data_IF_491356645838
#
_entry.id   IF_491356645838
#
_cell.length_a   1.000
_cell.length_b   1.000
_cell.length_c   1.000
_cell.angle_alpha   90.00
_cell.angle_beta   90.00
_cell.angle_gamma   90.00
#
_symmetry.space_group_name_H-M   'P 1'
#
loop_
_entity.id
_entity.type
_entity.pdbx_description
1 polymer ?
#
# COMPACT_ATOMS: atom_id res chain seq x y z
N UNK A 1 21.90 9.61 31.99
CA UNK A 1 21.76 8.00 31.71
C UNK A 1 22.36 7.75 30.28
N UNK A 2 22.94 6.98 29.69
CA UNK A 2 23.77 6.69 28.43
C UNK A 2 22.55 5.93 27.66
N UNK A 3 22.86 6.46 25.98
CA UNK A 3 22.71 5.99 24.90
C UNK A 3 23.43 4.87 24.86
N UNK A 4 23.45 3.63 25.37
CA UNK A 4 24.62 2.68 25.08
C UNK A 4 24.07 1.61 23.50
N UNK A 5 24.87 2.08 22.58
CA UNK A 5 24.79 0.72 22.19
C UNK A 5 23.92 -0.03 20.98
N UNK A 6 22.93 0.80 20.34
CA UNK A 6 22.58 0.54 18.90
C UNK A 6 23.48 0.31 17.42
N UNK A 7 24.97 0.27 18.22
CA UNK A 7 26.15 0.77 17.25
C UNK A 7 26.84 -1.06 16.78
N UNK A 8 26.14 -1.80 17.13
CA UNK A 8 26.38 -3.65 17.04
C UNK A 8 25.78 -4.45 16.51
N UNK A 9 24.76 -4.10 15.46
CA UNK A 9 24.04 -5.21 14.63
C UNK A 9 24.75 -4.97 13.19
N UNK A 10 25.37 -6.85 13.31
CA UNK A 10 26.02 -6.70 12.16
C UNK A 10 25.54 -6.03 10.64
N UNK A 11 26.15 -5.18 9.70
CA UNK A 11 25.36 -4.61 8.95
C UNK A 11 24.91 -5.79 7.67
N UNK A 12 23.70 -6.32 8.15
CA UNK A 12 23.27 -7.64 7.57
C UNK A 12 22.60 -7.00 6.35
N UNK A 13 23.05 -7.41 4.85
CA UNK A 13 22.46 -7.13 3.82
C UNK A 13 20.96 -6.60 3.60
N UNK A 14 20.49 -5.88 2.72
CA UNK A 14 19.64 -5.28 2.54
C UNK A 14 18.47 -6.70 2.47
N UNK A 15 17.67 -6.81 3.01
CA UNK A 15 16.74 -8.13 2.21
C UNK A 15 15.91 -7.98 1.46
N UNK A 16 16.38 -8.07 0.15
CA UNK A 16 16.00 -8.37 -1.24
C UNK A 16 14.15 -8.41 -1.23
N UNK A 17 14.00 -9.66 -0.49
CA UNK A 17 12.25 -9.58 0.24
C UNK A 17 11.69 -8.77 0.20
N UNK A 18 12.48 -7.70 0.95
CA UNK A 18 11.30 -6.85 1.86
C UNK A 18 10.74 -5.62 0.58
N UNK A 19 11.91 -5.44 -0.22
CA UNK A 19 11.83 -4.63 -1.23
C UNK A 19 10.81 -4.94 -2.52
N UNK A 20 11.01 -6.26 -2.72
CA UNK A 20 10.47 -7.01 -3.76
C UNK A 20 9.20 -6.81 -3.37
N UNK A 21 8.60 -7.47 -2.08
CA UNK A 21 7.75 -7.43 -1.08
C UNK A 21 6.61 -6.18 -1.20
N UNK A 22 7.43 -5.48 -0.61
CA UNK A 22 6.81 -3.70 -0.84
C UNK A 22 6.95 -3.28 -1.91
N UNK A 23 7.26 -3.51 -3.11
CA UNK A 23 7.36 -2.85 -4.66
C UNK A 23 5.82 -3.55 -5.23
N UNK A 24 6.08 -4.94 -5.33
CA UNK A 24 4.68 -5.58 -5.44
C UNK A 24 3.30 -5.11 -5.15
N UNK A 25 3.64 -5.10 -3.46
CA UNK A 25 2.07 -4.25 -2.74
C UNK A 25 2.02 -2.79 -3.25
N UNK A 26 3.38 -1.87 -3.29
CA UNK A 26 2.85 -0.70 -3.31
C UNK A 26 2.16 -0.38 -5.09
N UNK A 27 2.87 -1.63 -6.11
CA UNK A 27 2.80 -1.75 -7.30
C UNK A 27 1.22 -2.07 -7.74
N UNK A 28 0.58 -2.85 -6.83
CA UNK A 28 -0.87 -3.72 -6.92
C UNK A 28 -1.86 -2.44 -6.59
N UNK A 29 -1.34 -1.83 -5.03
CA UNK A 29 -2.38 -0.61 -4.46
C UNK A 29 -2.32 0.67 -5.22
N UNK A 30 -1.48 1.33 -6.36
CA UNK A 30 -1.26 1.89 -7.08
C UNK A 30 -2.14 1.53 -8.52
N UNK A 31 -1.88 0.28 -9.07
CA UNK A 31 -2.91 -0.12 -9.94
C UNK A 31 -4.36 0.22 -9.53
N UNK A 32 -4.83 0.10 -8.43
CA UNK A 32 -6.35 -0.04 -7.73
C UNK A 32 -6.75 0.94 -7.76
N UNK A 33 -5.52 1.64 -7.21
CA UNK A 33 -6.12 3.56 -6.97
C UNK A 33 -6.07 3.93 -8.24
N UNK A 34 -5.63 4.04 -9.01
CA UNK A 34 -5.87 5.04 -10.44
C UNK A 34 -7.23 4.37 -11.07
N UNK A 35 -7.31 2.47 -10.89
CA UNK A 35 -8.69 2.41 -11.47
C UNK A 35 -9.87 3.09 -10.96
N UNK A 36 -9.60 3.01 -9.51
CA UNK A 36 -10.89 4.09 -9.16
C UNK A 36 -10.67 5.50 -9.16
N UNK A 37 -9.58 5.75 -9.49
CA UNK A 37 -9.90 7.29 -10.05
C UNK A 37 -10.62 7.66 -11.26
N UNK A 38 -10.29 6.74 -11.98
CA UNK A 38 -11.15 6.93 -13.48
C UNK A 38 -12.53 6.56 -13.50
N UNK A 39 -12.65 5.07 -12.68
CA UNK A 39 -13.89 4.77 -12.96
C UNK A 39 -15.04 6.20 -12.12
N UNK A 40 -14.70 6.32 -11.11
CA UNK A 40 -15.32 6.76 -9.68
C UNK A 40 -14.87 8.10 -9.20
N UNK A 41 -14.16 9.06 -10.11
CA UNK A 41 -13.14 9.94 -9.50
C UNK A 41 -12.86 9.99 -7.79
N UNK A 42 -12.33 8.86 -7.65
CA UNK A 42 -11.95 9.19 -6.35
C UNK A 42 -11.12 8.09 -6.17
N UNK A 43 -10.73 7.99 -5.20
CA UNK A 43 -9.05 7.28 -4.56
C UNK A 43 -9.62 6.07 -3.29
N UNK A 44 -8.65 5.50 -3.12
CA UNK A 44 -9.09 4.51 -2.08
C UNK A 44 -8.24 4.43 -1.42
N UNK A 45 -7.42 5.30 -1.14
CA UNK A 45 -6.07 5.34 -0.56
C UNK A 45 -5.31 6.94 -0.57
N UNK A 46 -5.38 7.58 -1.33
CA UNK A 46 -5.13 8.95 -1.17
C UNK A 46 -6.30 9.91 -0.73
N UNK A 47 -6.21 10.30 0.76
CA UNK A 47 -7.33 10.65 0.60
C UNK A 47 -7.03 12.45 1.30
N UNK A 48 -5.55 12.42 1.34
CA UNK A 48 -5.37 14.31 1.03
C UNK A 48 -5.76 14.75 -0.17
N UNK A 49 -5.34 13.46 -1.33
CA UNK A 49 -6.14 14.84 -2.80
C UNK A 49 -7.77 14.47 -2.88
N UNK A 50 -8.39 13.72 -2.48
CA UNK A 50 -9.93 13.38 -2.54
C UNK A 50 -10.40 14.93 -1.44
N UNK A 51 -10.51 14.83 -0.41
CA UNK A 51 -10.53 16.20 0.37
C UNK A 51 -9.96 17.28 -0.03
N UNK A 52 -8.83 17.48 -1.16
CA UNK A 52 -8.79 18.55 -1.73
C UNK A 52 -10.03 18.58 -3.27
N UNK A 53 -10.23 17.61 -3.61
CA UNK A 53 -11.17 17.62 -4.63
C UNK A 53 -12.64 17.92 -4.26
N UNK A 54 -12.63 17.22 -2.96
CA UNK A 54 -14.51 17.46 -2.63
C UNK A 54 -14.33 19.65 -2.13
N UNK A 55 -13.41 20.08 -1.41
CA UNK A 55 -13.92 21.06 -1.25
C UNK A 55 -13.79 22.36 -2.40
N UNK A 56 -12.83 21.77 -3.28
CA UNK A 56 -12.69 22.78 -4.77
C UNK A 56 -13.79 22.15 -5.20
N UNK A 57 -15.15 21.47 -5.48
CA UNK A 57 -16.53 20.85 -5.76
C UNK A 57 -17.62 21.67 -4.85
N UNK A 58 -17.25 22.03 -3.83
CA UNK A 58 -17.71 22.32 -2.86
C UNK A 58 -17.80 23.98 -2.86
N UNK A 59 -16.29 24.77 -3.04
CA UNK A 59 -16.40 26.05 -3.37
C UNK A 59 -16.40 26.88 -4.79
N UNK A 60 -16.89 25.32 -5.72
CA UNK A 60 -17.41 25.42 -7.11
C UNK A 60 -19.50 25.37 -6.91
N UNK A 61 -19.27 24.93 -5.91
CA UNK A 61 -21.50 24.80 -5.68
C UNK A 61 -21.79 23.68 -6.95
N UNK A 62 -21.07 22.59 -6.99
CA UNK A 62 -21.33 21.95 -8.25
C UNK A 62 -22.37 20.51 -7.44
N UNK A 63 -23.36 19.82 -8.28
CA UNK A 63 -23.70 18.83 -7.31
C UNK A 63 -23.23 17.55 -7.01
N UNK A 64 -21.81 17.48 -7.59
CA UNK A 64 -20.59 16.62 -7.31
C UNK A 64 -20.59 16.49 -5.84
N UNK A 65 -20.29 17.58 -5.57
CA UNK A 65 -19.75 18.01 -3.78
C UNK A 65 -20.25 16.34 -3.25
N UNK A 66 -21.79 16.08 -2.62
CA UNK A 66 -22.41 15.34 -2.30
C UNK A 66 -21.92 13.98 -2.76
N UNK A 67 -21.80 13.43 -3.69
CA UNK A 67 -21.00 11.85 -4.32
C UNK A 67 -19.56 12.04 -4.04
N UNK A 68 -19.18 13.24 -3.86
CA UNK A 68 -17.14 12.97 -3.88
C UNK A 68 -17.19 13.10 -2.09
N UNK A 69 -17.80 14.04 -1.55
CA UNK A 69 -18.29 13.68 -0.14
C UNK A 69 -18.17 12.60 0.69
N UNK A 70 -19.26 11.71 -0.15
CA UNK A 70 -20.18 10.42 0.23
C UNK A 70 -18.42 9.20 0.13
N UNK A 71 -18.51 9.07 -0.99
CA UNK A 71 -16.95 8.36 -1.39
C UNK A 71 -15.83 8.55 -0.36
N UNK A 72 -15.25 9.90 -0.05
CA UNK A 72 -14.21 10.00 0.48
C UNK A 72 -14.93 9.36 2.29
N UNK A 73 -16.06 9.86 3.00
CA UNK A 73 -16.03 9.57 4.20
C UNK A 73 -16.35 8.11 4.32
N UNK A 74 -16.84 7.11 3.31
CA UNK A 74 -16.85 5.69 3.15
C UNK A 74 -15.29 5.17 3.02
N UNK A 75 -14.60 5.90 2.24
CA UNK A 75 -13.17 5.23 1.59
C UNK A 75 -12.13 5.30 3.39
N UNK A 76 -12.72 7.02 3.75
CA UNK A 76 -11.72 7.37 5.26
C UNK A 76 -12.23 6.41 6.18
N UNK A 77 -12.97 6.03 6.16
CA UNK A 77 -13.73 5.09 7.84
C UNK A 77 -13.41 3.76 7.65
N UNK A 78 -14.25 3.16 6.46
CA UNK A 78 -13.28 1.81 6.05
C UNK A 78 -11.76 1.65 6.20
N UNK A 79 -11.07 2.52 5.23
CA UNK A 79 -9.70 2.70 5.65
C UNK A 79 -9.51 2.07 6.71
N UNK A 80 -9.56 3.70 7.70
CA UNK A 80 -9.50 3.27 8.89
C UNK A 80 -9.66 1.96 10.04
N UNK A 81 -10.93 1.07 9.70
CA UNK A 81 -11.32 -0.10 10.05
C UNK A 81 -10.54 -0.55 9.65
N UNK A 82 -10.14 -0.64 8.40
CA UNK A 82 -9.17 -1.90 7.79
C UNK A 82 -7.46 -1.75 8.78
N UNK A 83 -7.42 -0.71 8.90
CA UNK A 83 -5.70 -0.41 9.78
C UNK A 83 -6.06 -0.88 10.88
N UNK A 84 -7.08 -0.73 11.47
CA UNK A 84 -7.64 -1.12 13.42
C UNK A 84 -7.46 -2.27 13.01
N UNK A 85 -8.21 -3.24 11.66
CA UNK A 85 -8.10 -4.66 11.94
C UNK A 85 -6.71 -5.26 12.25
N UNK A 86 -5.83 -4.70 10.79
CA UNK A 86 -4.42 -4.93 11.07
C UNK A 86 -3.51 -4.93 12.49
N UNK A 87 -3.93 -3.82 13.05
CA UNK A 87 -3.38 -3.41 14.31
C UNK A 87 -3.89 -4.27 15.50
N UNK A 88 -4.82 -4.71 15.55
CA UNK A 88 -5.65 -5.98 16.46
C UNK A 88 -5.02 -7.38 15.95
N UNK A 89 -5.47 -7.63 14.71
CA UNK A 89 -4.93 -8.71 14.18
C UNK A 89 -3.33 -9.25 14.21
N UNK A 90 -2.65 -8.67 13.47
CA UNK A 90 -1.10 -8.24 13.56
C UNK A 90 0.00 -7.76 14.87
N UNK A 91 -0.43 -9.00 15.67
CA UNK A 91 -0.11 -8.14 16.72
C UNK A 91 1.49 -7.66 17.38
N UNK A 92 2.05 -7.26 16.27
CA UNK A 92 3.22 -7.43 15.95
C UNK A 92 4.25 -6.16 15.92
N UNK A 93 5.01 -5.37 16.26
CA UNK A 93 5.50 -4.03 15.96
C UNK A 93 6.57 -4.10 14.77
N UNK A 94 7.13 -5.45 13.52
CA UNK A 94 8.48 -5.56 13.43
C UNK A 94 7.89 -6.89 12.09
N UNK A 95 8.93 -6.04 10.63
CA UNK A 95 8.53 -6.95 9.71
C UNK A 95 9.52 -8.40 10.18
N UNK A 96 8.80 -9.42 10.34
CA UNK A 96 9.59 -10.26 10.71
C UNK A 96 9.38 -11.92 9.36
N UNK A 97 10.52 -12.33 8.73
CA UNK A 97 10.20 -13.14 7.82
C UNK A 97 9.29 -14.89 8.05
N UNK A 98 9.65 -14.71 9.62
CA UNK A 98 8.87 -15.73 9.74
C UNK A 98 7.36 -15.93 10.54
N UNK A 99 6.53 -14.50 9.94
CA UNK A 99 5.17 -14.13 10.18
C UNK A 99 4.42 -14.57 8.77
N UNK A 100 3.14 -15.10 8.74
CA UNK A 100 2.37 -15.77 7.71
C UNK A 100 2.11 -14.57 6.74
N UNK A 101 2.70 -13.73 6.12
CA UNK A 101 2.21 -12.47 5.36
C UNK A 101 1.97 -12.98 4.25
N UNK A 102 1.62 -14.31 3.49
CA UNK A 102 1.03 -14.39 2.55
C UNK A 102 -0.66 -14.77 2.68
N UNK A 103 -0.82 -15.07 4.07
CA UNK A 103 -2.60 -15.04 4.29
C UNK A 103 -3.10 -13.83 4.65
N UNK A 104 -2.28 -12.57 5.09
CA UNK A 104 -2.91 -11.80 5.07
C UNK A 104 -2.87 -10.75 3.55
N UNK A 105 -1.70 -10.94 2.94
CA UNK A 105 -2.16 -10.63 1.29
C UNK A 105 -3.10 -11.51 0.46
N UNK A 106 -3.20 -12.81 0.44
CA UNK A 106 -4.52 -13.21 0.31
C UNK A 106 -6.01 -12.74 0.56
N UNK A 107 -6.23 -12.37 1.74
CA UNK A 107 -7.40 -11.29 2.76
C UNK A 107 -7.23 -10.29 1.99
N UNK A 108 -6.46 -9.26 1.47
CA UNK A 108 -6.34 -8.41 0.85
C UNK A 108 -6.76 -8.54 -1.19
N UNK A 109 -6.59 -9.96 -1.43
CA UNK A 109 -6.81 -10.04 -3.09
C UNK A 109 -8.42 -10.35 -2.56
N UNK A 110 -8.69 -11.09 -2.16
CA UNK A 110 -10.41 -11.56 -1.61
C UNK A 110 -11.09 -10.38 -1.94
N UNK A 111 -10.65 -9.34 -0.79
CA UNK A 111 -11.39 -7.64 -0.72
C UNK A 111 -11.17 -7.33 -1.91
N UNK A 112 -9.96 -7.17 -2.79
CA UNK A 112 -10.21 -6.59 -4.09
C UNK A 112 -11.23 -7.39 -5.08
N UNK A 113 -11.43 -8.81 -4.85
CA UNK A 113 -12.09 -9.18 -5.78
C UNK A 113 -13.89 -9.37 -4.92
N UNK A 114 -13.75 -9.20 -3.87
CA UNK A 114 -15.44 -8.71 -3.58
C UNK A 114 -15.59 -7.17 -4.06
N UNK A 115 -14.87 -6.42 -3.78
CA UNK A 115 -15.03 -4.90 -4.13
C UNK A 115 -15.30 -5.16 -6.07
N UNK A 116 -14.64 -5.99 -6.67
CA UNK A 116 -14.70 -6.13 -8.60
C UNK A 116 -16.58 -6.67 -8.32
N UNK A 117 -16.51 -7.77 -7.38
CA UNK A 117 -18.08 -8.26 -8.13
C UNK A 117 -19.12 -6.87 -7.86
N UNK A 118 -18.64 -6.29 -6.95
CA UNK A 118 -19.97 -5.26 -6.31
C UNK A 118 -19.67 -3.66 -7.44
N UNK A 119 -18.73 -3.57 -7.72
CA UNK A 119 -18.47 -2.30 -8.17
C UNK A 119 -19.47 -1.87 -9.20
N UNK A 120 -20.06 -2.69 -9.99
CA UNK A 120 -20.77 -2.19 -11.23
C UNK A 120 -22.47 -2.16 -10.09
N UNK A 121 -23.18 -2.61 -9.44
CA UNK A 121 -24.23 -2.47 -8.72
C UNK A 121 -23.90 -1.41 -7.41
N UNK A 122 -23.34 -1.57 -6.63
CA UNK A 122 -22.99 -0.94 -5.46
C UNK A 122 -21.31 0.21 -5.58
N UNK A 123 -21.27 0.96 -5.87
CA UNK A 123 -19.53 1.32 -6.34
C UNK A 123 -19.36 2.04 -4.42
N UNK A 124 -20.42 2.22 -4.00
CA UNK A 124 -20.04 2.77 -2.72
C UNK A 124 -19.21 1.78 -1.92
N UNK A 125 -20.18 0.61 -1.78
CA UNK A 125 -19.82 -0.61 -1.12
C UNK A 125 -17.89 -1.01 -1.80
N UNK A 126 -18.04 -1.24 -3.05
CA UNK A 126 -16.49 -1.20 -3.36
C UNK A 126 -15.72 -0.81 -3.24
N UNK A 127 -15.76 0.68 -2.70
CA UNK A 127 -14.77 2.07 -2.80
C UNK A 127 -14.33 1.71 -1.39
N UNK A 128 -15.60 1.22 -0.18
CA UNK A 128 -15.58 0.54 1.40
C UNK A 128 -14.55 -0.34 1.16
N UNK A 129 -14.90 -1.32 0.12
CA UNK A 129 -14.18 -3.10 0.99
C UNK A 129 -12.44 -2.39 0.02
N UNK A 130 -12.50 -2.10 -0.65
CA UNK A 130 -11.05 -1.62 -1.04
C UNK A 130 -10.24 -0.99 -0.61
N UNK A 131 -10.79 0.25 -0.03
CA UNK A 131 -10.50 1.04 1.37
C UNK A 131 -9.77 0.52 2.75
N UNK A 132 -10.66 -0.39 2.77
CA UNK A 132 -10.64 -1.50 4.03
C UNK A 132 -9.10 -1.77 3.53
N UNK A 133 -9.14 -2.83 2.47
CA UNK A 133 -7.93 -3.55 2.01
C UNK A 133 -6.74 -2.95 2.01
N UNK A 134 -6.49 -1.24 1.27
CA UNK A 134 -5.59 -0.80 1.37
C UNK A 134 -5.07 -0.23 2.94
N UNK A 135 -5.99 0.44 4.14
CA UNK A 135 -6.05 0.55 5.05
C UNK A 135 -5.62 -0.76 6.17
N UNK A 136 -5.49 -2.05 5.63
CA UNK A 136 -5.20 -3.17 6.20
C UNK A 136 -3.87 -3.41 5.74
N UNK A 137 -3.43 -3.27 4.49
CA UNK A 137 -2.20 -3.49 3.65
C UNK A 137 -1.41 -2.20 4.07
N UNK A 138 -1.72 -1.06 4.73
CA UNK A 138 -0.51 -0.14 5.20
C UNK A 138 -0.50 0.08 6.40
N UNK A 139 -1.30 -0.71 7.44
CA UNK A 139 -0.98 -0.89 8.55
C UNK A 139 -0.26 -2.53 8.58
N UNK A 140 -0.31 -3.76 7.75
CA UNK A 140 0.71 -4.92 7.49
C UNK A 140 2.24 -4.12 8.09
N UNK A 141 2.35 -3.51 7.43
CA UNK A 141 3.50 -3.13 6.42
C UNK A 141 4.44 -1.87 7.32
N UNK A 142 4.08 -2.17 9.06
CA UNK A 142 4.25 -0.48 9.50
C UNK A 142 6.05 -0.55 9.53
N UNK A 143 6.69 -1.63 9.73
CA UNK A 143 8.17 -1.05 10.61
C UNK A 143 9.11 -2.24 10.38
N UNK A 144 10.27 -1.88 9.16
CA UNK A 144 11.37 -2.11 9.32
C UNK A 144 12.46 -1.69 9.38
N UNK A 145 13.14 -2.39 10.42
CA UNK A 145 14.37 -1.75 10.96
C UNK A 145 14.28 -0.18 11.69
N UNK A 146 13.00 0.20 11.86
CA UNK A 146 13.26 1.53 12.68
C UNK A 146 12.35 2.83 11.27
N UNK A 147 11.96 1.92 10.14
CA UNK A 147 11.59 2.47 9.03
C UNK A 147 10.11 2.44 8.92
N UNK A 148 9.22 3.06 8.88
CA UNK A 148 7.79 3.15 8.43
C UNK A 148 7.63 2.54 6.92
N UNK A 149 7.31 1.41 6.43
CA UNK A 149 7.11 1.20 5.23
C UNK A 149 5.72 1.16 4.81
N UNK A 150 5.41 2.32 4.29
CA UNK A 150 3.92 2.76 3.82
C UNK A 150 3.57 2.60 2.64
N UNK A 151 2.77 1.12 2.08
CA UNK A 151 3.03 1.35 0.53
C UNK A 151 2.13 1.95 -0.20
N UNK A 152 1.26 2.87 0.23
CA UNK A 152 0.66 4.21 -0.73
C UNK A 152 0.49 5.32 -0.09
N UNK A 153 1.68 6.02 0.52
CA UNK A 153 2.06 7.00 1.00
C UNK A 153 3.19 7.69 -0.02
N UNK A 154 3.03 7.94 -1.07
CA UNK A 154 3.60 8.60 -1.81
C UNK A 154 4.72 9.85 -1.15
N UNK A 155 4.07 10.64 -0.95
CA UNK A 155 4.51 11.77 -0.33
C UNK A 155 5.25 11.55 0.75
N UNK A 156 5.28 10.77 1.28
CA UNK A 156 5.99 10.34 2.65
C UNK A 156 7.59 9.84 1.84
N UNK A 157 7.31 8.82 1.26
CA UNK A 157 8.57 8.50 0.13
C UNK A 157 9.45 8.88 -0.12
N UNK A 158 8.98 10.07 -1.07
CA UNK A 158 9.45 11.35 -1.22
C UNK A 158 10.21 12.56 -0.83
N UNK A 159 9.51 12.70 0.18
CA UNK A 159 10.54 13.53 1.60
C UNK A 159 11.67 12.50 2.71
N UNK A 160 11.29 10.98 2.64
CA UNK A 160 12.13 10.58 3.22
C UNK A 160 13.47 10.35 1.81
N UNK A 161 13.39 9.86 0.43
CA UNK A 161 14.44 9.97 -0.28
C UNK A 161 15.29 11.11 -0.45
N UNK A 162 14.37 12.31 -0.73
CA UNK A 162 15.50 13.76 -0.92
C UNK A 162 15.78 14.03 1.00
N UNK A 163 15.68 13.77 1.69
CA UNK A 163 16.21 14.01 2.85
C UNK A 163 17.16 13.50 3.22
N UNK A 164 17.13 11.79 2.88
CA UNK A 164 18.40 11.05 3.06
C UNK A 164 19.80 11.05 1.68
N UNK A 165 18.92 11.97 0.74
CA UNK A 165 20.04 12.12 0.10
C UNK A 165 20.43 13.25 -0.19
N UNK A 166 19.89 14.17 0.45
CA UNK A 166 20.64 15.62 1.24
C UNK A 166 21.55 15.27 2.31
N UNK A 167 21.43 14.75 2.91
CA UNK A 167 22.03 13.75 4.47
C UNK A 167 23.25 13.63 3.33
N UNK A 168 23.22 12.31 2.50
CA UNK A 168 24.79 11.56 1.81
C UNK A 168 25.33 12.79 0.84
N UNK A 169 25.17 13.89 0.49
CA UNK A 169 25.23 14.45 -0.13
C UNK A 169 26.62 16.01 0.44
N UNK A 170 25.60 16.24 2.18
CA UNK A 170 26.53 16.41 2.67
C UNK A 170 27.46 15.90 3.40
N UNK A 171 28.17 14.78 3.48
CA UNK A 171 28.75 13.75 3.83
C UNK A 171 28.38 13.41 4.76
N UNK A 172 27.23 12.67 5.09
CA UNK A 172 27.16 11.84 6.43
C UNK A 172 26.48 10.43 5.63
N UNK A 173 27.21 9.70 6.71
CA UNK A 173 27.03 7.72 6.65
C UNK A 173 25.44 7.70 6.46
N UNK A 174 24.70 7.63 5.28
CA UNK A 174 23.46 6.87 5.54
C UNK A 174 23.64 5.78 4.43
N UNK A 175 22.95 4.62 5.70
CA UNK A 175 22.83 3.58 4.92
C UNK A 175 22.27 3.58 3.46
N UNK A 176 22.23 2.52 2.23
CA UNK A 176 22.32 2.19 1.14
C UNK A 176 20.32 2.28 1.14
N UNK A 177 20.09 1.63 2.23
CA UNK A 177 18.49 0.24 1.72
C UNK A 177 17.70 2.00 2.26
N UNK A 178 17.74 3.12 2.89
CA UNK A 178 16.96 3.76 3.71
C UNK A 178 17.10 5.25 2.16
N UNK A 179 17.90 5.03 0.75
CA UNK A 179 17.83 5.95 0.03
C UNK A 179 16.83 4.54 -1.28
N UNK A 180 17.58 3.53 -1.40
CA UNK A 180 16.91 2.44 -2.24
C UNK A 180 15.65 2.22 -1.95
N UNK A 181 15.33 1.94 -0.95
CA UNK A 181 13.69 1.02 -0.88
C UNK A 181 12.62 2.39 -1.39
N UNK A 182 12.76 3.82 -0.49
CA UNK A 182 12.25 4.57 -0.95
C UNK A 182 11.87 5.10 -2.40
N UNK A 183 13.04 4.91 -3.02
CA UNK A 183 13.19 4.67 -4.29
C UNK A 183 12.64 3.94 -5.38
N UNK A 184 12.69 2.58 -5.05
CA UNK A 184 12.14 1.62 -5.80
C UNK A 184 10.21 1.77 -5.40
N UNK A 185 9.96 2.14 -4.03
CA UNK A 185 8.76 2.00 -4.19
C UNK A 185 8.15 3.04 -4.49
N UNK A 186 9.03 4.32 -5.04
CA UNK A 186 8.08 5.59 -5.96
C UNK A 186 7.91 5.22 -7.33
N UNK A 187 9.29 4.64 -7.45
CA UNK A 187 8.59 3.85 -9.14
C UNK A 187 8.27 2.36 -9.10
N UNK A 188 7.86 1.78 -8.14
CA UNK A 188 6.84 0.79 -8.07
C UNK A 188 5.69 1.46 -8.32
N UNK A 189 5.12 2.38 -7.24
CA UNK A 189 4.03 3.34 -7.50
C UNK A 189 3.36 4.08 -8.55
N UNK A 190 4.55 4.57 -9.47
CA UNK A 190 4.32 5.15 -10.72
C UNK A 190 3.92 4.43 -11.35
N UNK A 191 5.08 3.33 -11.88
CA UNK A 191 4.39 2.02 -12.78
C UNK A 191 3.39 1.31 -12.52
N UNK A 192 2.63 1.18 -11.24
CA UNK A 192 1.58 0.34 -10.63
C UNK A 192 0.45 1.54 -11.34
N UNK A 193 0.17 2.82 -10.92
CA UNK A 193 -0.62 3.76 -11.39
C UNK A 193 -0.69 4.22 -12.99
N UNK A 194 0.27 3.64 -13.52
CA UNK A 194 0.73 3.93 -15.08
C UNK A 194 -0.41 2.76 -15.57
N UNK A 195 0.04 1.45 -14.96
CA UNK A 195 -1.33 -0.51 -15.44
C UNK A 195 -2.16 0.16 -15.10
N UNK A 196 -2.32 0.74 -13.87
CA UNK A 196 -4.48 0.91 -13.95
C UNK A 196 -4.94 1.47 -14.56
N UNK A 197 -4.11 2.63 -15.53
CA UNK A 197 -4.68 3.76 -16.71
C UNK A 197 -4.43 2.82 -17.73
N UNK A 198 -3.49 2.33 -17.80
CA UNK A 198 -3.65 1.40 -19.24
C UNK A 198 -4.71 0.55 -19.37
N UNK A 199 -5.34 0.00 -18.21
CA UNK A 199 -6.10 -1.35 -18.02
C UNK A 199 -7.61 -0.66 -18.27
N UNK A 200 -7.55 0.50 -17.66
CA UNK A 200 -8.94 1.14 -17.78
C UNK A 200 -9.22 2.26 -19.15
N UNK A 201 -8.48 2.96 -19.28
CA UNK A 201 -8.51 3.77 -20.48
C UNK A 201 -8.23 2.78 -21.98
N UNK A 202 -7.10 2.16 -21.83
CA UNK A 202 -6.63 2.02 -23.35
C UNK A 202 -7.50 -0.04 -23.54
N UNK A 203 -7.45 -0.19 -22.68
CA UNK A 203 -7.39 -1.86 -22.64
C UNK A 203 -9.11 -1.80 -21.85
N UNK A 204 -9.78 -0.94 -21.31
CA UNK A 204 -11.39 -1.57 -20.72
C UNK A 204 -11.10 -2.95 -20.31
N UNK A 205 -9.85 -3.31 -19.34
CA UNK A 205 -9.78 -4.47 -18.70
C UNK A 205 -10.64 -4.29 -17.29
N UNK A 206 -10.88 -5.53 -16.50
CA UNK A 206 -11.34 -5.44 -15.19
C UNK A 206 -10.50 -5.02 -14.24
N UNK A 207 -9.71 -3.94 -13.81
CA UNK A 207 -8.52 -3.38 -13.22
C UNK A 207 -8.75 -4.40 -11.75
N UNK A 208 -9.40 -4.19 -10.89
CA UNK A 208 -9.72 -4.94 -9.97
C UNK A 208 -9.72 -6.59 -9.73
N UNK A 209 -10.25 -7.34 -10.97
CA UNK A 209 -9.81 -8.75 -10.96
C UNK A 209 -8.05 -9.00 -11.74
N UNK A 210 -7.40 -7.91 -12.55
CA UNK A 210 -6.47 -8.26 -12.61
C UNK A 210 -5.45 -8.10 -10.91
N UNK A 211 -5.41 -7.07 -10.58
CA UNK A 211 -5.31 -6.79 -9.25
C UNK A 211 -5.42 -7.88 -7.94
N UNK A 212 -6.83 -8.17 -7.77
CA UNK A 212 -7.38 -9.71 -7.01
C UNK A 212 -6.26 -10.74 -7.57
N UNK A 213 -6.26 -11.14 -8.64
CA UNK A 213 -5.69 -12.20 -8.85
C UNK A 213 -4.50 -12.12 -8.40
N UNK A 214 -3.72 -11.13 -8.68
CA UNK A 214 -1.97 -10.80 -8.78
C UNK A 214 -2.20 -10.90 -7.13
N UNK A 215 -2.55 -10.12 -6.13
CA UNK A 215 -2.37 -10.44 -4.76
C UNK A 215 -2.65 -11.82 -4.19
N UNK A 216 -3.72 -12.78 -4.65
CA UNK A 216 -3.67 -13.53 -4.11
C UNK A 216 -2.60 -14.84 -4.38
N UNK A 217 -2.44 -14.58 -6.21
CA UNK A 217 -1.06 -15.29 -6.32
C UNK A 217 0.07 -15.21 -5.99
N UNK A 218 0.49 -13.57 -5.57
CA UNK A 218 1.39 -13.37 -4.38
C UNK A 218 1.39 -13.73 -3.59
N UNK A 219 0.62 -13.84 -2.75
CA UNK A 219 0.00 -14.48 -1.57
C UNK A 219 0.12 -15.66 -1.14
N UNK A 220 -0.41 -16.14 -1.88
CA UNK A 220 -0.35 -17.87 -2.51
C UNK A 220 1.41 -18.55 -2.08
N UNK A 221 2.19 -18.03 -3.43
CA UNK A 221 3.33 -18.39 -3.79
C UNK A 221 4.46 -17.65 -2.63
N UNK A 222 3.89 -17.08 -1.49
CA UNK A 222 4.80 -16.73 -0.70
C UNK A 222 4.38 -18.14 0.45
N UNK A 223 3.03 -18.49 0.63
CA UNK A 223 2.80 -19.16 1.58
C UNK A 223 3.18 -20.67 1.73
N UNK A 224 3.45 -20.93 0.00
CA UNK A 224 4.00 -21.93 -0.21
C UNK A 224 5.93 -21.71 -0.31
N UNK A 225 6.06 -20.93 -0.84
CA UNK A 225 7.61 -20.96 -0.66
C UNK A 225 8.41 -20.52 0.52
N UNK A 226 7.28 -20.63 1.53
CA UNK A 226 7.20 -20.19 3.18
C UNK A 226 7.35 -21.90 3.68
N UNK A 227 6.30 -22.65 2.88
CA UNK A 227 6.55 -24.08 3.53
C UNK A 227 7.27 -25.02 3.01
N UNK A 228 7.53 -24.55 2.03
CA UNK A 228 8.90 -25.41 1.33
C UNK A 228 10.23 -25.12 1.53
N UNK A 229 10.49 -23.74 1.80
CA UNK A 229 11.57 -23.31 2.38
C UNK A 229 12.14 -23.28 3.73
N UNK A 230 11.11 -23.12 4.31
CA UNK A 230 11.47 -22.78 5.84
C UNK A 230 11.18 -24.46 6.45
N UNK A 231 12.27 -25.11 6.78
CA UNK A 231 12.13 -26.32 7.01
C UNK A 231 11.76 -26.01 8.89
N UNK A 232 10.62 -26.23 9.28
CA UNK A 232 10.40 -26.53 10.62
C UNK A 232 11.64 -25.66 11.65
N UNK A 233 10.95 -24.28 11.56
CA UNK A 233 11.72 -23.38 13.31
C UNK A 233 9.88 -24.25 14.40
N UNK A 234 9.95 -25.09 14.59
CA UNK A 234 9.32 -25.68 15.60
C UNK A 234 9.56 -25.48 17.06
#
# INVERSE_FOLDING_TARGET
MPFSSLQDRPKREMEHWVIAGGCALTFLSATANAGFLIELGTSVSHLTGDVSKVAVEFAQGTHRVVELAMNLLVATLSFLLGATMAGYAIHHPSLEISRPYGRAVMVIGVCMLIAHAVLSAFPLAAIGVASFACGFQNALATHYRGMILRTTHITGLLTDLGTNLGMTMRGHDIARWKILIPLFLVLSFFLGSALGAVLVIRLHAPFLLVVASLYVAGGLSWSIYKHWFSPKMR
#
